data_IF_293481627610
#
_entry.id   IF_293481627610
#
_cell.length_a   1.000
_cell.length_b   1.000
_cell.length_c   1.000
_cell.angle_alpha   90.00
_cell.angle_beta   90.00
_cell.angle_gamma   90.00
#
_symmetry.space_group_name_H-M   'P 1'
#
loop_
_entity.id
_entity.type
_entity.pdbx_description
1 polymer ?
#
# COMPACT_ATOMS: atom_id res chain seq x y z
N UNK A 1 -10.47 23.97 -10.96
CA UNK A 1 -9.64 24.75 -9.94
C UNK A 1 -8.16 24.51 -9.19
N UNK A 2 -7.46 24.92 -9.93
CA UNK A 2 -6.01 24.42 -9.79
C UNK A 2 -5.78 24.52 -8.18
N UNK A 3 -5.57 25.65 -7.82
CA UNK A 3 -5.86 25.49 -6.24
C UNK A 3 -6.38 24.49 -5.59
N UNK A 4 -7.58 23.24 -5.60
CA UNK A 4 -7.91 22.72 -4.85
C UNK A 4 -7.14 21.22 -5.94
N UNK A 5 -6.67 20.83 -6.93
CA UNK A 5 -6.20 19.89 -7.39
C UNK A 5 -4.49 20.11 -6.70
N UNK A 6 -3.59 21.29 -6.43
CA UNK A 6 -2.81 21.25 -5.76
C UNK A 6 -2.86 20.56 -4.20
N UNK A 7 -3.99 20.79 -4.08
CA UNK A 7 -4.18 20.47 -1.96
C UNK A 7 -4.88 19.18 -1.90
N UNK A 8 -5.32 18.65 -3.09
CA UNK A 8 -5.58 17.31 -3.09
C UNK A 8 -4.48 16.72 -3.25
N UNK A 9 -3.56 17.09 -4.28
CA UNK A 9 -2.24 15.80 -4.46
C UNK A 9 -1.22 15.89 -3.27
N UNK A 10 -0.61 17.36 -2.63
CA UNK A 10 -0.43 17.55 -1.61
C UNK A 10 -1.54 16.49 -0.87
N UNK A 11 -2.48 16.50 -0.13
CA UNK A 11 -3.07 15.68 0.54
C UNK A 11 -2.68 14.34 0.35
N UNK A 12 -2.34 13.58 -0.57
CA UNK A 12 -2.45 12.45 -1.21
C UNK A 12 -1.22 12.05 -1.24
N UNK A 13 -0.03 12.64 -1.42
CA UNK A 13 1.23 12.40 -0.84
C UNK A 13 1.27 12.42 0.25
N UNK A 14 0.95 13.08 1.15
CA UNK A 14 1.26 13.12 2.39
C UNK A 14 0.70 11.91 3.28
N UNK A 15 -0.50 11.28 2.79
CA UNK A 15 -1.00 10.27 2.95
C UNK A 15 -1.25 9.01 2.23
N UNK A 16 0.08 8.71 1.61
CA UNK A 16 -0.08 7.60 1.08
C UNK A 16 0.40 6.34 1.88
N UNK A 17 -0.30 5.12 1.65
CA UNK A 17 -0.16 4.53 1.96
C UNK A 17 -1.48 4.07 3.43
N UNK A 18 -2.07 5.23 3.81
CA UNK A 18 -3.32 5.49 4.27
C UNK A 18 -4.75 5.30 3.49
N UNK A 19 -5.25 4.26 4.53
CA UNK A 19 -6.65 4.14 4.17
C UNK A 19 -7.88 5.61 4.28
N UNK A 20 -8.02 5.53 2.83
CA UNK A 20 -8.81 7.32 2.61
C UNK A 20 -10.19 7.09 2.03
N UNK A 21 -11.10 7.54 2.51
CA UNK A 21 -12.74 7.74 1.28
C UNK A 21 -12.60 9.31 0.63
N UNK A 22 -13.28 9.37 -0.67
CA UNK A 22 -13.23 10.35 -0.91
C UNK A 22 -14.10 11.26 0.17
N UNK A 23 -15.21 10.96 0.73
CA UNK A 23 -15.67 11.70 1.74
C UNK A 23 -14.75 12.54 2.72
N UNK A 24 -13.69 11.87 3.23
CA UNK A 24 -13.16 11.85 4.21
C UNK A 24 -11.64 12.90 3.59
N UNK A 25 -11.24 13.08 2.55
CA UNK A 25 -10.54 13.76 1.84
C UNK A 25 -11.11 15.09 1.22
N UNK A 26 -12.23 15.10 1.20
CA UNK A 26 -13.02 15.91 1.14
C UNK A 26 -13.50 17.27 2.30
N UNK A 27 -13.61 16.30 3.15
CA UNK A 27 -14.01 16.58 4.78
C UNK A 27 -12.84 17.63 5.08
N UNK A 28 -11.61 16.93 4.83
CA UNK A 28 -10.62 17.65 5.61
C UNK A 28 -9.73 18.81 4.38
N UNK A 29 -10.12 18.96 3.34
CA UNK A 29 -10.15 20.33 2.74
C UNK A 29 -11.05 21.38 2.57
N UNK A 30 -12.28 21.00 3.35
CA UNK A 30 -13.13 22.03 3.44
C UNK A 30 -12.73 22.62 4.57
N UNK A 31 -12.30 21.64 5.46
CA UNK A 31 -11.55 22.75 7.03
C UNK A 31 -10.63 23.06 7.47
N UNK A 32 -9.95 23.23 5.80
CA UNK A 32 -8.93 23.96 5.31
C UNK A 32 -9.39 25.35 4.18
N UNK A 33 -10.49 25.38 4.85
CA UNK A 33 -11.32 26.38 3.80
C UNK A 33 -11.66 26.47 2.03
N UNK A 34 -11.75 25.76 1.71
CA UNK A 34 -11.33 25.02 0.45
C UNK A 34 -12.49 24.54 -0.18
N UNK A 35 -13.23 24.96 -1.17
CA UNK A 35 -14.63 24.57 -1.40
C UNK A 35 -14.32 22.98 -2.11
N UNK A 36 -14.46 22.03 -1.46
CA UNK A 36 -14.07 20.45 -1.69
C UNK A 36 -15.64 19.97 -1.72
N UNK A 37 -16.39 19.89 -3.01
CA UNK A 37 -17.28 18.64 -2.94
C UNK A 37 -16.95 17.17 -3.69
N UNK A 38 -17.27 16.77 -2.77
CA UNK A 38 -16.90 15.04 -2.63
C UNK A 38 -17.05 14.39 -4.50
N UNK A 39 -17.89 14.79 -4.86
CA UNK A 39 -18.00 14.32 -6.33
C UNK A 39 -16.75 15.17 -7.11
N UNK A 40 -16.44 16.40 -7.16
CA UNK A 40 -15.21 16.93 -7.98
C UNK A 40 -14.09 16.25 -7.25
N UNK A 41 -13.84 16.06 -5.93
CA UNK A 41 -12.95 15.38 -5.48
C UNK A 41 -12.74 13.66 -6.08
N UNK A 42 -13.69 13.35 -6.12
CA UNK A 42 -13.93 11.97 -7.39
C UNK A 42 -13.18 11.90 -8.22
N UNK A 43 -14.14 13.12 -8.77
CA UNK A 43 -13.05 12.88 -10.35
C UNK A 43 -11.91 13.49 -10.64
N UNK A 44 -10.95 14.25 -9.65
CA UNK A 44 -9.80 14.41 -9.79
C UNK A 44 -8.84 13.20 -9.62
N UNK A 45 -9.76 12.57 -8.39
CA UNK A 45 -8.59 11.42 -8.14
C UNK A 45 -8.86 10.54 -8.86
N UNK A 46 -9.89 10.12 -9.97
CA UNK A 46 -9.99 9.35 -11.04
C UNK A 46 -8.84 9.57 -11.78
N UNK A 47 -8.71 11.15 -12.09
CA UNK A 47 -8.37 11.53 -12.72
C UNK A 47 -6.47 11.88 -12.95
N UNK A 48 -5.91 11.95 -11.70
CA UNK A 48 -5.18 11.51 -10.99
C UNK A 48 -4.20 9.91 -11.59
N UNK A 49 -5.61 8.65 -10.91
CA UNK A 49 -5.25 7.80 -10.99
C UNK A 49 -5.14 7.16 -12.76
N UNK A 50 -5.81 8.16 -13.63
CA UNK A 50 -6.20 7.92 -15.27
C UNK A 50 -4.14 7.96 -15.88
N UNK A 51 -4.05 9.30 -15.30
CA UNK A 51 -2.74 9.99 -15.22
C UNK A 51 -1.52 8.92 -15.01
N UNK A 52 -1.64 8.11 -13.58
CA UNK A 52 -0.70 6.88 -13.77
C UNK A 52 0.18 8.02 -12.43
N UNK A 53 -0.56 8.68 -12.34
CA UNK A 53 0.06 9.63 -10.88
C UNK A 53 -0.02 8.74 -9.56
N UNK A 54 -1.11 8.01 -9.47
CA UNK A 54 -1.41 7.67 -8.46
C UNK A 54 -1.93 6.26 -8.70
N UNK A 55 -2.13 5.01 -8.12
CA UNK A 55 -2.36 4.13 -8.15
C UNK A 55 -3.38 4.05 -6.71
N UNK A 56 -4.79 3.18 -7.09
CA UNK A 56 -6.23 2.77 -5.91
C UNK A 56 -5.71 1.53 -5.60
N UNK A 57 -5.31 1.25 -4.30
CA UNK A 57 -5.79 0.02 -3.98
C UNK A 57 -6.81 -0.11 -3.56
N UNK A 58 -7.65 -0.81 -4.00
CA UNK A 58 -9.29 -1.04 -2.99
C UNK A 58 -9.01 -2.27 -2.14
N UNK A 59 -10.00 -2.50 -0.84
CA UNK A 59 -9.75 -3.04 0.24
C UNK A 59 -10.45 -4.94 -0.50
N UNK A 60 -9.50 -5.77 0.36
CA UNK A 60 -10.23 -6.88 -0.27
C UNK A 60 -11.07 -8.04 0.79
N UNK A 61 -11.28 -8.52 1.09
CA UNK A 61 -12.12 -9.53 2.75
C UNK A 61 -11.27 -10.81 2.42
N UNK A 62 -10.45 -11.01 2.90
CA UNK A 62 -9.99 -12.18 3.03
C UNK A 62 -10.75 -13.62 3.49
N UNK A 63 -11.59 -13.28 3.93
CA UNK A 63 -12.52 -14.32 4.70
C UNK A 63 -13.58 -14.50 3.72
N UNK A 64 -14.16 -13.26 3.42
CA UNK A 64 -15.29 -12.93 2.60
C UNK A 64 -15.25 -13.52 1.46
N UNK A 65 -13.70 -13.38 0.38
CA UNK A 65 -13.89 -13.29 -0.86
C UNK A 65 -14.31 -12.41 -1.91
N UNK A 66 -14.28 -11.36 -0.94
CA UNK A 66 -15.05 -9.80 -1.81
C UNK A 66 -14.29 -8.50 -1.98
N UNK A 67 -14.44 -7.98 -3.10
CA UNK A 67 -14.10 -6.68 -2.48
C UNK A 67 -15.03 -5.38 -1.62
N UNK A 68 -14.31 -4.82 -1.05
CA UNK A 68 -14.94 -3.45 -0.46
C UNK A 68 -15.03 -2.07 -0.98
N UNK A 69 -16.01 -1.60 -0.69
CA UNK A 69 -16.16 -0.48 -1.62
C UNK A 69 -16.11 1.13 -0.68
N UNK A 70 -15.10 0.82 0.46
CA UNK A 70 -15.66 2.07 1.46
C UNK A 70 -14.59 3.21 1.62
N UNK A 71 -13.65 2.53 1.72
CA UNK A 71 -12.14 3.14 2.04
C UNK A 71 -10.84 2.35 0.79
N UNK A 72 -9.74 3.51 0.38
CA UNK A 72 -9.08 2.77 -0.83
C UNK A 72 -7.66 3.53 0.25
N UNK A 73 -6.47 2.72 -0.54
CA UNK A 73 -5.08 3.41 -0.05
C UNK A 73 -4.75 4.04 -1.55
N UNK A 74 -4.01 4.77 -1.42
CA UNK A 74 -3.26 5.11 -2.69
C UNK A 74 -1.65 5.26 -2.76
N UNK A 75 -1.19 4.90 -3.37
CA UNK A 75 0.12 4.93 -3.72
C UNK A 75 0.66 5.74 -5.07
N UNK A 76 2.02 6.62 -4.81
CA UNK A 76 2.51 6.92 -5.89
C UNK A 76 3.30 6.43 -6.68
N UNK A 77 3.14 6.82 -7.64
CA UNK A 77 4.33 6.07 -8.90
C UNK A 77 5.45 6.51 -8.57
N UNK A 78 6.07 7.46 -7.64
CA UNK A 78 7.58 7.75 -7.69
C UNK A 78 7.28 8.83 -6.28
N UNK A 79 7.69 7.97 -5.36
CA UNK A 79 8.66 8.79 -4.19
C UNK A 79 9.39 10.48 -4.39
N UNK A 80 9.75 10.16 -5.71
CA UNK A 80 10.56 11.41 -6.09
C UNK A 80 10.00 12.60 -5.71
N UNK A 81 8.93 12.51 -6.62
CA UNK A 81 7.65 14.07 -6.57
C UNK A 81 7.23 14.15 -5.04
N UNK A 82 6.93 13.44 -3.98
CA UNK A 82 6.97 13.07 -2.92
C UNK A 82 8.11 14.59 -2.25
N UNK A 83 9.52 14.07 -2.24
CA UNK A 83 10.40 14.41 -1.61
C UNK A 83 10.32 16.20 -2.26
N UNK A 84 10.22 16.04 -3.85
CA UNK A 84 10.10 17.60 -4.30
C UNK A 84 9.41 18.44 -3.99
N UNK A 85 7.96 18.07 -3.56
CA UNK A 85 7.12 18.92 -3.43
C UNK A 85 6.91 19.27 -2.00
N UNK A 86 6.77 17.93 -0.95
CA UNK A 86 6.51 18.13 -0.01
C UNK A 86 8.30 17.95 1.37
N UNK A 87 9.30 17.63 0.38
CA UNK A 87 10.57 17.46 1.08
C UNK A 87 10.74 16.23 1.97
N UNK A 88 11.04 16.44 3.31
CA UNK A 88 11.47 14.96 4.16
C UNK A 88 10.31 15.32 5.51
N UNK A 89 9.11 16.67 5.12
CA UNK A 89 8.36 16.43 6.38
C UNK A 89 7.32 15.46 6.63
N UNK A 90 6.74 15.27 7.72
CA UNK A 90 5.89 13.87 7.99
C UNK A 90 6.47 12.55 7.14
N UNK A 91 7.82 12.30 6.77
CA UNK A 91 8.20 11.35 6.43
C UNK A 91 8.17 9.61 7.06
N UNK A 92 7.40 8.90 6.57
CA UNK A 92 7.59 7.64 7.61
C UNK A 92 8.36 6.29 6.33
N UNK A 93 9.39 6.02 7.36
CA UNK A 93 10.27 5.39 5.63
C UNK A 93 9.43 3.86 5.99
N UNK A 94 8.50 3.41 6.94
CA UNK A 94 7.82 2.17 6.55
C UNK A 94 6.81 2.42 5.19
N UNK A 95 5.97 3.64 5.37
CA UNK A 95 5.22 3.96 4.47
C UNK A 95 5.69 4.23 2.89
N UNK A 96 7.15 4.71 3.15
CA UNK A 96 7.97 5.15 1.85
C UNK A 96 8.40 3.34 1.06
N UNK A 97 9.08 2.24 1.74
CA UNK A 97 9.00 0.92 1.75
C UNK A 97 7.60 0.44 1.12
N UNK A 98 6.53 0.30 2.07
CA UNK A 98 5.50 0.43 1.10
C UNK A 98 5.12 0.88 -0.15
N UNK A 99 5.27 1.69 -0.13
CA UNK A 99 4.63 2.17 -1.90
C UNK A 99 5.88 1.88 -2.42
N UNK A 100 6.87 1.39 -2.62
CA UNK A 100 8.25 0.87 -3.31
C UNK A 100 7.40 -0.57 -3.43
N UNK A 101 7.25 -1.39 -2.30
CA UNK A 101 6.90 -2.67 -2.74
C UNK A 101 5.23 -2.80 -3.34
N UNK A 102 4.72 -1.66 -3.30
CA UNK A 102 3.34 -1.44 -4.39
C UNK A 102 3.93 -1.37 -5.57
N UNK A 103 4.50 -0.27 -5.96
CA UNK A 103 4.62 -0.50 -6.89
C UNK A 103 5.43 -1.59 -7.68
N UNK A 104 6.35 -2.04 -7.34
CA UNK A 104 6.97 -3.28 -7.71
C UNK A 104 6.16 -4.70 -8.11
N UNK A 105 5.33 -4.91 -6.70
CA UNK A 105 3.97 -5.50 -7.13
C UNK A 105 3.69 -4.89 -8.30
N UNK A 106 3.20 -3.92 -9.11
CA UNK A 106 2.67 -3.61 -10.11
C UNK A 106 3.11 -3.86 -11.57
N UNK A 107 4.76 -3.50 -10.79
CA UNK A 107 5.44 -3.99 -12.29
C UNK A 107 5.67 -5.77 -12.23
N UNK A 108 5.32 -6.21 -11.56
CA UNK A 108 6.12 -7.65 -11.88
C UNK A 108 4.18 -8.32 -12.20
N UNK A 109 3.41 -7.44 -12.47
CA UNK A 109 2.42 -7.42 -13.30
C UNK A 109 1.25 -8.21 -12.49
N UNK A 110 1.18 -8.24 -10.86
CA UNK A 110 0.50 -8.44 -10.09
C UNK A 110 -1.00 -7.71 -10.11
N UNK A 111 -1.79 -8.09 -10.08
CA UNK A 111 -3.30 -7.27 -9.01
C UNK A 111 -3.18 -7.13 -7.98
N UNK A 112 -3.13 -5.97 -7.26
CA UNK A 112 -2.85 -5.54 -5.98
C UNK A 112 -4.14 -4.78 -5.11
N UNK A 113 -4.31 -5.69 -3.55
CA UNK A 113 -5.39 -5.08 -2.85
C UNK A 113 -4.55 -4.82 -1.89
N UNK A 114 -5.57 -4.72 -0.93
CA UNK A 114 -5.37 -4.00 0.41
C UNK A 114 -6.03 -4.86 1.25
N UNK A 115 -5.64 -6.02 1.78
CA UNK A 115 -6.34 -7.12 2.59
C UNK A 115 -7.13 -6.62 3.77
N UNK A 116 -8.11 -7.17 4.81
CA UNK A 116 -8.95 -7.17 5.18
C UNK A 116 -9.24 -8.36 6.26
N UNK A 117 -8.81 -8.97 7.11
CA UNK A 117 -9.45 -10.13 8.05
C UNK A 117 -9.47 -9.84 9.41
N UNK A 118 -10.80 -9.78 9.09
CA UNK A 118 -11.42 -9.20 10.80
C UNK A 118 -11.12 -7.40 10.89
N UNK A 119 -10.66 -7.20 11.57
CA UNK A 119 -10.31 -6.01 12.09
C UNK A 119 -9.05 -5.84 11.71
N UNK A 120 -8.26 -6.92 11.63
CA UNK A 120 -6.54 -6.57 10.81
C UNK A 120 -6.81 -6.64 9.04
N UNK A 121 -5.95 -5.39 9.25
CA UNK A 121 -5.16 -5.18 8.43
C UNK A 121 -4.14 -6.14 7.00
N UNK A 122 -3.86 -6.43 6.10
CA UNK A 122 -3.17 -7.28 5.57
C UNK A 122 -2.58 -5.84 4.43
N UNK A 123 -1.27 -5.62 4.26
CA UNK A 123 -0.85 -4.66 3.53
C UNK A 123 -1.38 -4.87 2.25
N UNK A 124 -0.89 -6.04 1.68
CA UNK A 124 -1.73 -6.62 0.24
C UNK A 124 -1.33 -8.10 -0.18
N UNK A 125 -2.53 -8.06 -0.73
CA UNK A 125 -3.13 -9.18 -1.50
C UNK A 125 -2.93 -9.25 -2.89
N UNK A 126 -1.60 -9.88 -3.60
CA UNK A 126 -1.17 -9.40 -4.90
C UNK A 126 -1.47 -10.72 -5.44
N UNK A 127 -2.50 -10.61 -6.66
CA UNK A 127 -3.07 -11.94 -7.28
C UNK A 127 -2.85 -11.98 -8.73
N UNK A 128 -2.35 -12.90 -8.81
CA UNK A 128 -1.74 -13.64 -10.07
C UNK A 128 -1.89 -15.00 -10.72
N UNK A 129 -2.89 -14.47 -11.88
CA UNK A 129 -3.19 -16.14 -12.90
C UNK A 129 -3.94 -16.94 -11.95
N UNK A 130 -4.66 -16.31 -10.86
CA UNK A 130 -5.43 -17.16 -9.83
C UNK A 130 -4.96 -17.57 -8.45
N UNK A 131 -3.42 -17.30 -8.58
CA UNK A 131 -2.65 -17.57 -7.24
C UNK A 131 -2.55 -16.44 -6.52
N UNK A 132 -2.71 -16.28 -5.29
CA UNK A 132 -2.26 -15.32 -4.60
C UNK A 132 -1.31 -15.43 -3.55
N UNK A 133 -0.79 -14.13 -3.23
CA UNK A 133 0.24 -13.89 -1.87
C UNK A 133 -0.25 -12.69 -1.25
N UNK A 134 0.19 -12.99 0.12
CA UNK A 134 -0.21 -11.96 1.13
C UNK A 134 1.22 -11.63 1.39
N UNK A 135 0.92 -9.98 1.63
CA UNK A 135 2.34 -9.28 2.21
C UNK A 135 2.31 -8.19 3.49
N UNK A 136 3.00 -8.58 4.14
CA UNK A 136 3.27 -7.34 4.91
C UNK A 136 4.67 -6.33 5.12
N UNK A 137 4.40 -5.10 5.17
CA UNK A 137 5.65 -4.71 4.85
C UNK A 137 5.96 -3.96 5.86
N UNK A 138 7.65 -3.90 6.48
CA UNK A 138 8.15 -3.13 7.53
C UNK A 138 9.02 -2.85 7.35
N UNK A 139 9.29 -1.40 7.83
CA UNK A 139 11.13 -0.76 7.79
C UNK A 139 12.22 -1.46 8.44
N UNK A 140 11.68 -1.97 9.33
CA UNK A 140 12.69 -2.85 10.17
C UNK A 140 11.95 -3.83 11.51
N UNK A 141 12.39 -4.74 11.82
CA UNK A 141 11.60 -6.38 12.13
C UNK A 141 12.86 -6.50 13.39
N UNK A 142 13.42 -5.96 13.99
CA UNK A 142 14.65 -6.16 14.82
C UNK A 142 14.34 -5.89 15.91
N UNK A 143 13.00 -5.09 16.40
CA UNK A 143 12.18 -5.14 17.74
C UNK A 143 11.09 -5.54 17.72
N UNK A 144 11.22 -6.58 18.61
CA UNK A 144 10.51 -7.45 18.73
C UNK A 144 8.58 -6.92 19.24
N UNK A 145 8.27 -5.79 19.41
CA UNK A 145 6.84 -5.38 19.27
C UNK A 145 6.62 -4.96 17.52
N UNK A 146 7.37 -4.48 16.85
CA UNK A 146 7.92 -4.91 15.07
C UNK A 146 7.10 -5.85 14.83
N UNK A 147 7.71 -7.05 15.36
CA UNK A 147 7.46 -8.43 14.56
C UNK A 147 6.19 -8.91 15.55
N UNK A 148 5.99 -8.47 16.77
CA UNK A 148 4.62 -9.25 17.17
C UNK A 148 3.53 -8.51 16.43
N UNK A 149 3.42 -7.19 16.03
CA UNK A 149 2.65 -6.45 15.40
C UNK A 149 2.64 -7.09 13.78
N UNK A 150 3.46 -7.28 12.91
CA UNK A 150 3.16 -7.62 12.02
C UNK A 150 3.09 -9.11 11.21
N UNK A 151 3.49 -10.12 12.01
CA UNK A 151 3.68 -11.59 12.09
C UNK A 151 2.12 -12.46 12.18
N UNK A 152 1.38 -11.98 13.44
CA UNK A 152 0.24 -12.21 13.78
C UNK A 152 -0.86 -12.40 12.40
N UNK A 153 -0.75 -10.88 11.88
CA UNK A 153 -1.80 -11.03 10.66
C UNK A 153 -2.09 -11.92 9.52
N UNK A 154 -0.29 -12.03 9.41
CA UNK A 154 -0.35 -12.89 8.55
C UNK A 154 -0.76 -14.46 9.07
N UNK A 155 -0.36 -14.88 9.83
CA UNK A 155 -0.48 -16.06 10.37
C UNK A 155 -2.04 -16.52 10.87
N UNK A 156 -3.16 -15.69 11.33
CA UNK A 156 -4.74 -15.64 11.37
C UNK A 156 -5.20 -15.76 10.17
N UNK A 157 -4.44 -15.84 8.92
CA UNK A 157 -4.74 -16.35 7.04
C UNK A 157 -4.83 -18.09 7.34
N UNK A 158 -6.32 -18.54 7.25
CA UNK A 158 -6.40 -19.80 7.43
C UNK A 158 -6.07 -20.73 5.75
N UNK A 159 -5.92 -20.15 4.89
CA UNK A 159 -5.79 -20.36 3.88
C UNK A 159 -4.32 -21.32 2.99
N UNK A 160 -3.86 -21.82 2.05
CA UNK A 160 -2.87 -22.76 1.96
C UNK A 160 -1.67 -21.55 1.14
N UNK A 161 -2.86 -20.71 0.73
CA UNK A 161 -1.18 -19.40 -0.04
C UNK A 161 -0.69 -18.85 0.54
N UNK A 162 0.88 -18.76 -0.26
CA UNK A 162 2.02 -18.02 0.47
C UNK A 162 1.56 -17.01 1.19
N UNK A 163 2.59 -16.20 2.33
CA UNK A 163 2.62 -15.65 3.06
C UNK A 163 4.03 -14.93 3.21
N UNK A 164 3.87 -13.93 3.08
CA UNK A 164 5.38 -12.86 3.04
C UNK A 164 5.60 -11.87 4.00
N UNK A 165 6.57 -11.90 4.90
CA UNK A 165 7.03 -10.58 5.40
C UNK A 165 8.05 -9.85 4.71
N UNK A 166 8.08 -8.84 4.28
CA UNK A 166 9.52 -7.92 3.09
C UNK A 166 9.36 -6.32 4.63
N UNK A 167 10.66 -6.41 5.11
CA UNK A 167 11.24 -5.86 5.55
C UNK A 167 13.00 -5.74 5.73
N UNK A 168 13.51 -4.43 6.02
CA UNK A 168 15.05 -4.23 6.29
C UNK A 168 15.74 -5.14 7.04
N UNK A 169 15.98 -6.62 6.94
CA UNK A 169 16.47 -7.48 7.84
C UNK A 169 18.21 -7.34 7.67
N UNK A 170 18.49 -7.07 6.24
CA UNK A 170 20.10 -7.04 6.09
C UNK A 170 20.57 -8.64 6.13
N UNK A 171 19.62 -9.45 6.19
CA UNK A 171 19.73 -11.00 6.59
C UNK A 171 19.67 -11.85 5.40
N UNK A 172 20.24 -12.62 4.88
CA UNK A 172 19.21 -14.08 4.05
C UNK A 172 17.73 -14.11 4.29
N UNK A 173 17.14 -14.79 3.51
CA UNK A 173 15.76 -15.25 3.77
C UNK A 173 15.48 -16.33 4.39
N UNK A 174 14.44 -16.44 5.31
CA UNK A 174 14.03 -17.12 6.22
C UNK A 174 12.52 -17.52 6.66
N UNK A 175 12.80 -18.31 7.29
CA UNK A 175 10.86 -18.72 7.34
C UNK A 175 10.66 -18.81 9.09
N UNK A 176 8.92 -18.37 9.30
CA UNK A 176 8.95 -18.32 10.34
C UNK A 176 7.56 -18.40 10.38
N UNK A 177 7.03 -19.90 11.09
CA UNK A 177 5.76 -20.50 11.34
C UNK A 177 5.02 -20.22 9.97
N UNK A 178 6.04 -20.56 8.69
CA UNK A 178 5.65 -20.65 7.38
C UNK A 178 5.11 -19.34 6.74
N UNK A 179 5.49 -18.21 7.14
CA UNK A 179 6.14 -17.35 6.66
C UNK A 179 7.16 -17.18 6.04
N UNK A 180 7.41 -16.28 4.98
CA UNK A 180 8.95 -16.36 4.08
C UNK A 180 8.96 -14.80 4.57
N UNK A 181 10.03 -14.52 5.21
CA UNK A 181 10.90 -13.32 5.74
C UNK A 181 11.73 -12.79 5.10
N UNK A 182 12.14 -11.91 4.25
CA UNK A 182 12.67 -11.44 3.35
C UNK A 182 13.21 -10.23 3.54
N UNK A 183 14.44 -10.14 2.74
CA UNK A 183 15.04 -8.71 2.97
C UNK A 183 14.27 -8.06 1.90
N UNK A 184 14.27 -6.45 1.90
CA UNK A 184 13.79 -5.69 1.11
C UNK A 184 14.60 -5.42 -0.21
N UNK A 185 15.95 -5.39 0.22
CA UNK A 185 17.02 -5.06 -0.99
C UNK A 185 17.11 -6.32 -2.00
N UNK A 186 17.25 -7.67 -1.35
CA UNK A 186 16.97 -8.75 -2.15
C UNK A 186 15.91 -9.20 -2.54
N UNK A 187 15.00 -8.58 -1.84
CA UNK A 187 13.70 -9.16 -2.89
C UNK A 187 13.29 -7.89 -3.68
N UNK A 188 13.49 -7.11 -4.02
CA UNK A 188 13.71 -5.85 -5.36
C UNK A 188 14.72 -6.29 -6.15
N UNK A 189 15.68 -6.56 -6.15
CA UNK A 189 17.01 -7.22 -6.91
C UNK A 189 16.33 -8.33 -7.53
N UNK A 190 15.62 -9.50 -7.01
CA UNK A 190 15.38 -10.72 -7.79
C UNK A 190 14.56 -10.30 -9.01
N UNK A 191 15.15 -10.66 -10.06
CA UNK A 191 14.30 -10.86 -11.44
C UNK A 191 12.61 -11.45 -11.37
N UNK A 192 12.09 -10.76 -12.05
CA UNK A 192 10.73 -11.45 -12.60
C UNK A 192 10.89 -12.96 -12.85
N UNK A 193 10.54 -13.85 -12.58
CA UNK A 193 10.56 -15.21 -12.94
C UNK A 193 10.12 -15.42 -14.42
N UNK A 194 11.18 -15.15 -15.52
CA UNK A 194 10.84 -15.36 -17.17
C UNK A 194 9.66 -16.31 -17.03
N UNK A 195 8.78 -17.00 -17.26
CA UNK A 195 8.25 -18.01 -17.80
C UNK A 195 8.55 -18.53 -18.94
N UNK A 196 9.43 -19.77 -19.08
CA UNK A 196 9.79 -20.09 -19.94
C UNK A 196 8.48 -20.89 -21.09
#
# INVERSE_FOLDING_TARGET
NEQLLHALIDYLMDNVGNLTSIRSIADTLESSRMKADHKTIGKYVDALCKAFAFYRFRRYDIRGKRYLRSEDKYYLVDQSFRFARLGTKNLENGRVLENIVAMELLRRGYEVYVGVLYKKEIDFVAIKQGEKLYIQVANNISEEKTFEREVPPLLAIKDAFPKMLIARTYQPEYQHEGIRIVDAAEWLSNPIPQKE
#
